data_IF_535072601946
#
_entry.id   IF_535072601946
#
_cell.length_a   1.000
_cell.length_b   1.000
_cell.length_c   1.000
_cell.angle_alpha   90.00
_cell.angle_beta   90.00
_cell.angle_gamma   90.00
#
_symmetry.space_group_name_H-M   'P 1'
#
loop_
_entity.id
_entity.type
_entity.pdbx_description
1 polymer ?
#
# COMPACT_ATOMS: atom_id res chain seq x y z
N UNK A 1 -24.71 12.01 21.53
CA UNK A 1 -24.87 12.57 19.86
C UNK A 1 -23.47 13.28 19.59
N UNK A 2 -22.73 12.87 18.62
CA UNK A 2 -21.44 13.42 18.21
C UNK A 2 -20.76 12.53 17.59
N UNK A 3 -21.50 11.27 16.28
CA UNK A 3 -21.06 10.52 15.45
C UNK A 3 -21.10 11.22 14.24
N UNK A 4 -19.87 11.62 13.20
CA UNK A 4 -19.98 11.61 12.19
C UNK A 4 -19.49 10.30 11.35
N UNK A 5 -19.22 10.78 9.73
CA UNK A 5 -18.82 9.69 8.83
C UNK A 5 -18.38 10.49 8.18
N UNK A 6 -17.42 10.33 6.87
CA UNK A 6 -17.24 10.90 5.81
C UNK A 6 -17.50 10.26 4.48
N UNK A 7 -18.68 10.38 4.48
CA UNK A 7 -19.76 9.84 3.19
C UNK A 7 -20.31 10.92 2.84
N UNK A 8 -20.29 11.57 1.14
CA UNK A 8 -20.59 12.78 0.76
C UNK A 8 -19.91 13.52 1.11
N UNK A 9 -18.38 13.24 1.79
CA UNK A 9 -17.46 14.54 2.53
C UNK A 9 -15.75 13.95 1.70
N UNK A 10 -15.26 15.09 1.44
CA UNK A 10 -13.37 15.18 0.42
C UNK A 10 -13.12 15.44 1.77
N UNK A 11 -12.08 15.28 1.53
CA UNK A 11 -10.62 15.98 2.39
C UNK A 11 -10.19 17.61 1.76
N UNK A 12 -10.05 18.11 2.99
CA UNK A 12 -9.78 19.43 2.28
C UNK A 12 -8.92 20.37 2.17
N UNK A 13 -8.01 19.29 2.13
CA UNK A 13 -6.55 19.01 1.45
C UNK A 13 -6.36 17.77 0.83
N UNK A 14 -6.78 17.09 -0.67
CA UNK A 14 -6.55 15.82 -0.88
C UNK A 14 -5.02 15.73 -1.90
N UNK A 15 -4.19 14.74 -0.80
CA UNK A 15 -3.04 14.48 -1.91
C UNK A 15 -3.53 13.62 -2.98
N UNK A 16 -2.62 14.00 -4.58
CA UNK A 16 -3.02 12.73 -5.40
C UNK A 16 -2.22 11.78 -5.19
N UNK A 17 -2.19 10.80 -5.48
CA UNK A 17 -1.19 9.40 -5.27
C UNK A 17 -0.57 8.98 -6.51
N UNK A 18 -0.05 8.92 -6.67
CA UNK A 18 0.62 8.93 -8.32
C UNK A 18 1.37 7.99 -8.63
N UNK A 19 2.57 7.79 -7.79
CA UNK A 19 3.79 6.80 -8.06
C UNK A 19 3.81 5.47 -6.35
N UNK A 20 3.09 4.58 -6.53
CA UNK A 20 2.97 3.80 -5.61
C UNK A 20 3.16 2.22 -5.94
N UNK A 21 3.28 1.45 -4.59
CA UNK A 21 3.62 0.08 -4.64
C UNK A 21 2.86 -0.77 -3.70
N UNK A 22 2.97 -1.99 -4.21
CA UNK A 22 2.10 -3.43 -3.17
C UNK A 22 3.42 -4.19 -2.84
N UNK A 23 3.58 -4.23 -1.35
CA UNK A 23 4.53 -5.28 -1.18
C UNK A 23 3.85 -6.36 0.13
N UNK A 24 3.70 -7.29 -0.54
CA UNK A 24 2.89 -8.51 -0.16
C UNK A 24 3.96 -9.81 0.37
N UNK A 25 3.53 -9.34 2.22
CA UNK A 25 4.47 -10.62 2.89
C UNK A 25 3.66 -11.63 2.95
N UNK A 26 2.30 -11.59 2.63
CA UNK A 26 1.64 -13.07 3.11
C UNK A 26 1.83 -13.80 1.51
N UNK A 27 1.65 -15.57 1.96
CA UNK A 27 1.85 -16.52 1.27
C UNK A 27 0.68 -16.24 -0.28
N UNK A 28 1.17 -16.52 -1.03
CA UNK A 28 0.55 -16.27 -2.66
C UNK A 28 -0.54 -17.14 -2.53
N UNK A 29 -1.24 -18.32 -1.62
CA UNK A 29 -1.83 -19.40 -1.44
C UNK A 29 -3.08 -18.99 -0.63
N UNK A 30 -2.50 -18.05 0.36
CA UNK A 30 -3.62 -17.11 1.57
C UNK A 30 -4.35 -16.01 0.52
N UNK A 31 -3.48 -14.56 -0.23
CA UNK A 31 -3.60 -13.76 -0.43
C UNK A 31 -3.34 -14.09 -2.55
N UNK A 32 -3.95 -14.40 -3.03
CA UNK A 32 -4.01 -14.41 -4.36
C UNK A 32 -3.87 -13.21 -5.10
N UNK A 33 -3.45 -13.15 -6.33
CA UNK A 33 -3.48 -11.91 -7.02
C UNK A 33 -4.59 -11.50 -7.16
N UNK A 34 -5.50 -12.13 -7.81
CA UNK A 34 -6.68 -11.68 -7.95
C UNK A 34 -7.57 -11.11 -6.51
N UNK A 35 -7.11 -11.33 -5.33
CA UNK A 35 -7.39 -10.61 -3.97
C UNK A 35 -6.84 -9.25 -3.73
N UNK A 36 -5.37 -8.99 -4.05
CA UNK A 36 -4.72 -7.83 -4.64
C UNK A 36 -5.25 -6.97 -5.87
N UNK A 37 -5.84 -7.26 -7.24
CA UNK A 37 -6.39 -6.58 -7.89
C UNK A 37 -7.76 -6.00 -7.42
N UNK A 38 -8.48 -7.11 -6.72
CA UNK A 38 -9.89 -6.13 -6.11
C UNK A 38 -9.95 -5.60 -5.05
N UNK A 39 -8.35 -5.61 -3.98
CA UNK A 39 -7.76 -4.25 -3.47
C UNK A 39 -7.95 -3.62 -3.78
N UNK A 40 -6.95 -3.38 -4.95
CA UNK A 40 -6.69 -1.76 -5.84
C UNK A 40 -7.69 -1.59 -6.25
N UNK A 41 -8.86 -2.29 -6.73
CA UNK A 41 -9.92 -1.28 -7.67
C UNK A 41 -10.82 -0.53 -6.39
N UNK A 42 -10.90 -1.51 -5.31
CA UNK A 42 -11.61 -0.96 -4.21
C UNK A 42 -11.09 0.28 -3.30
N UNK A 43 -9.89 0.45 -3.41
CA UNK A 43 -9.06 1.30 -2.46
C UNK A 43 -9.09 2.57 -3.88
N UNK A 44 -8.37 2.22 -4.88
CA UNK A 44 -8.94 3.63 -5.89
C UNK A 44 -10.36 4.25 -5.93
N UNK A 45 -11.24 3.18 -5.88
CA UNK A 45 -12.83 3.79 -5.65
C UNK A 45 -12.50 4.71 -4.44
N UNK A 46 -12.57 4.26 -3.39
CA UNK A 46 -12.78 4.81 -2.10
C UNK A 46 -11.96 6.48 -1.58
N UNK A 47 -10.88 6.07 -2.73
CA UNK A 47 -10.01 7.04 -2.29
C UNK A 47 -10.36 8.01 -3.38
N UNK A 48 -10.38 7.92 -4.59
CA UNK A 48 -11.04 8.78 -4.90
C UNK A 48 -12.82 9.24 -4.26
N UNK A 49 -13.22 9.42 -3.98
CA UNK A 49 -14.37 9.31 -3.32
C UNK A 49 -14.22 10.31 -1.98
N UNK A 50 -13.77 9.91 -1.37
CA UNK A 50 -12.73 10.80 -0.67
C UNK A 50 -11.96 11.92 -0.84
N UNK A 51 -11.92 12.05 -2.14
CA UNK A 51 -11.04 13.19 -2.41
C UNK A 51 -9.33 12.96 -2.71
N UNK A 52 -9.05 11.55 -2.75
CA UNK A 52 -7.31 11.70 -1.98
C UNK A 52 -7.24 10.41 -3.60
N UNK A 53 -7.24 10.89 -4.75
CA UNK A 53 -7.30 9.97 -5.85
C UNK A 53 -6.18 9.21 -6.07
N UNK A 54 -5.92 7.78 -5.87
CA UNK A 54 -5.39 7.21 -6.49
C UNK A 54 -5.23 6.69 -7.74
N UNK A 55 -4.55 7.61 -8.97
CA UNK A 55 -5.06 7.44 -10.26
C UNK A 55 -3.90 6.32 -10.85
N UNK A 56 -3.09 5.88 -10.70
CA UNK A 56 -2.50 5.00 -11.52
C UNK A 56 -2.50 3.30 -10.74
N UNK A 57 -2.40 2.40 -11.80
CA UNK A 57 -2.17 0.76 -11.20
C UNK A 57 -0.54 1.21 -10.41
N UNK A 58 -0.73 0.04 -9.30
CA UNK A 58 0.88 0.48 -8.75
C UNK A 58 2.07 -0.18 -9.38
N UNK A 59 2.78 0.84 -9.24
CA UNK A 59 4.28 0.37 -10.42
C UNK A 59 4.50 -0.77 -9.88
N UNK A 60 4.86 -1.49 -8.57
CA UNK A 60 5.30 -2.69 -8.01
C UNK A 60 4.19 -3.39 -7.69
N UNK A 61 4.12 -4.46 -7.45
CA UNK A 61 3.50 -5.62 -6.98
C UNK A 61 4.06 -6.64 -7.17
N UNK A 62 4.49 -6.92 -6.13
CA UNK A 62 5.27 -8.67 -5.83
C UNK A 62 4.97 -9.03 -4.64
N UNK A 63 5.28 -10.35 -4.27
CA UNK A 63 5.37 -10.94 -3.01
C UNK A 63 6.57 -11.41 -2.50
N UNK A 64 6.94 -11.23 -1.37
CA UNK A 64 8.24 -11.55 -0.80
C UNK A 64 7.95 -12.26 0.14
N UNK A 65 9.14 -12.66 0.88
CA UNK A 65 8.71 -14.26 2.35
C UNK A 65 10.58 -13.70 3.06
N UNK A 66 9.90 -14.02 4.33
CA UNK A 66 11.01 -13.21 5.49
C UNK A 66 11.27 -11.80 5.72
N UNK A 67 11.57 -11.49 6.55
CA UNK A 67 11.80 -9.93 7.75
C UNK A 67 13.29 -9.62 6.54
N UNK A 68 13.93 -10.51 6.14
CA UNK A 68 15.48 -9.91 5.55
C UNK A 68 14.86 -9.57 4.23
N UNK A 69 13.57 -9.67 2.95
CA UNK A 69 13.32 -8.82 2.15
C UNK A 69 12.97 -7.84 2.22
N UNK A 70 12.66 -7.08 3.51
CA UNK A 70 12.24 -5.62 3.75
C UNK A 70 13.19 -5.25 3.30
N UNK A 71 14.13 -4.83 3.47
CA UNK A 71 15.39 -3.27 3.51
C UNK A 71 15.65 -3.72 1.72
N UNK A 72 16.12 -5.21 1.26
CA UNK A 72 16.64 -4.77 -0.45
C UNK A 72 15.45 -4.65 -0.77
N UNK A 73 14.15 -5.17 -1.01
CA UNK A 73 13.21 -4.42 -1.56
C UNK A 73 12.94 -3.04 -1.69
N UNK A 74 12.61 -2.08 0.14
CA UNK A 74 12.57 -0.74 -0.27
C UNK A 74 13.72 0.01 -0.79
N UNK A 75 14.83 -0.42 -0.59
CA UNK A 75 16.22 0.29 -1.35
C UNK A 75 15.73 -0.09 -3.15
N UNK A 76 15.62 -0.87 -3.47
CA UNK A 76 14.95 -1.27 -4.78
C UNK A 76 14.44 -0.19 -5.53
N UNK A 77 12.95 -0.58 -4.43
CA UNK A 77 11.51 0.70 -4.81
C UNK A 77 11.99 1.98 -5.10
N UNK A 78 12.80 2.61 -4.04
CA UNK A 78 13.34 3.75 -3.53
C UNK A 78 13.90 4.03 -5.36
N UNK A 79 14.92 3.16 -5.60
CA UNK A 79 16.28 3.79 -6.57
C UNK A 79 15.37 3.79 -7.65
N UNK A 80 14.37 2.73 -8.11
CA UNK A 80 14.01 2.27 -9.25
C UNK A 80 12.66 2.85 -9.54
N UNK A 81 12.14 3.61 -8.93
CA UNK A 81 10.55 4.49 -8.56
C UNK A 81 10.99 5.74 -8.15
N UNK A 82 11.39 7.01 -9.00
CA UNK A 82 11.79 8.30 -8.61
C UNK A 82 10.32 8.95 -8.46
N UNK A 83 10.17 9.76 -7.23
CA UNK A 83 8.80 10.01 -6.51
C UNK A 83 7.57 9.11 -5.96
N UNK A 84 8.03 7.58 -5.49
CA UNK A 84 7.17 6.61 -4.82
C UNK A 84 6.65 7.34 -3.47
N UNK A 85 5.27 7.66 -3.60
CA UNK A 85 4.67 8.14 -2.72
C UNK A 85 4.54 7.05 -1.42
N UNK A 86 4.32 6.45 -1.93
CA UNK A 86 2.93 5.28 -0.72
C UNK A 86 3.94 3.71 -1.13
N UNK A 87 3.96 2.85 -0.18
CA UNK A 87 4.40 1.31 -0.26
C UNK A 87 3.23 0.58 0.55
N UNK A 88 2.05 0.29 -0.11
CA UNK A 88 1.12 -0.87 0.39
C UNK A 88 1.98 -2.21 1.01
N UNK A 89 2.06 -2.21 2.22
CA UNK A 89 2.52 -3.43 2.51
C UNK A 89 1.60 -4.46 3.11
N UNK A 90 1.43 -6.13 2.24
CA UNK A 90 0.26 -7.18 3.01
C UNK A 90 1.08 -7.82 3.65
N UNK A 91 0.70 -8.72 5.15
CA UNK A 91 0.97 -8.71 6.10
C UNK A 91 0.02 -10.41 6.28
N UNK A 92 0.73 -11.25 6.65
CA UNK A 92 -0.72 -12.62 7.35
C UNK A 92 -0.93 -12.65 8.16
N UNK A 93 -1.28 -11.49 9.45
CA UNK A 93 -1.37 -11.10 10.75
C UNK A 93 -0.12 -11.15 12.06
N UNK A 94 0.06 -11.48 12.54
CA UNK A 94 1.30 -10.98 13.61
C UNK A 94 2.62 -11.84 13.14
N UNK A 95 3.61 -11.21 12.58
CA UNK A 95 4.93 -11.61 12.36
C UNK A 95 5.87 -10.31 12.22
N UNK A 96 7.17 -10.82 12.76
CA UNK A 96 8.01 -10.16 12.94
C UNK A 96 8.30 -8.48 11.68
N UNK A 97 7.98 -9.41 10.38
CA UNK A 97 8.01 -8.10 9.07
C UNK A 97 7.63 -6.73 9.62
N UNK A 98 6.51 -6.79 10.78
CA UNK A 98 6.27 -5.68 10.80
C UNK A 98 7.39 -4.82 11.78
N UNK A 99 7.60 -4.95 12.72
CA UNK A 99 8.99 -4.59 13.33
C UNK A 99 10.08 -3.80 12.56
N UNK A 100 10.49 -4.92 11.86
CA UNK A 100 11.36 -4.45 10.73
C UNK A 100 10.86 -3.21 9.78
N UNK A 101 9.80 -3.04 9.42
CA UNK A 101 9.20 -1.67 8.74
C UNK A 101 9.09 -0.70 9.11
N UNK A 102 8.89 -0.09 10.64
CA UNK A 102 9.20 0.40 11.85
C UNK A 102 10.47 0.62 11.99
N UNK A 103 11.25 0.33 12.16
CA UNK A 103 12.69 0.67 12.14
C UNK A 103 13.37 0.67 11.24
N UNK A 104 12.84 0.23 10.38
CA UNK A 104 13.59 0.92 8.46
C UNK A 104 13.29 3.00 8.26
N UNK A 105 14.44 3.03 9.31
CA UNK A 105 14.61 5.00 8.52
C UNK A 105 14.63 5.42 6.94
N UNK A 106 14.07 5.76 6.63
CA UNK A 106 14.25 6.06 5.24
C UNK A 106 15.50 6.99 5.18
#
# INVERSE_FOLDING_TARGET
>A
MGVWDMRGKQFYSGIEIKVWAIACFAPVRIVRDEALRQFTLQLQKISNDAGMPIVSPPCFCKYATGQDQVEPMFRYLRNTHPGLQLIVVVLPGKTPVYGKLLDFKL
#
